data_IF_853871117493
#
_entry.id   IF_853871117493
#
_cell.length_a   1.000
_cell.length_b   1.000
_cell.length_c   1.000
_cell.angle_alpha   90.00
_cell.angle_beta   90.00
_cell.angle_gamma   90.00
#
_symmetry.space_group_name_H-M   'P 1'
#
loop_
_entity.id
_entity.type
_entity.pdbx_description
1 polymer ?
#
# COMPACT_ATOMS: atom_id res chain seq x y z
N UNK A 1 -10.41 14.64 14.85
CA UNK A 1 -11.30 13.18 14.62
C UNK A 1 -9.95 12.35 14.84
N UNK A 2 -9.79 11.00 15.58
CA UNK A 2 -8.37 9.96 15.39
C UNK A 2 -8.61 9.13 14.11
N UNK A 3 -7.41 9.15 13.62
CA UNK A 3 -7.57 8.11 12.75
C UNK A 3 -7.39 7.36 13.10
N UNK A 4 -8.11 6.03 12.78
CA UNK A 4 -8.25 4.81 12.85
C UNK A 4 -7.60 3.94 12.14
N UNK A 5 -5.73 3.79 11.61
CA UNK A 5 -5.73 2.52 10.61
C UNK A 5 -6.14 1.26 11.14
N UNK A 6 -6.35 0.51 9.99
CA UNK A 6 -7.34 -0.44 9.72
C UNK A 6 -7.97 -1.19 11.05
N UNK A 7 -8.92 -0.74 11.66
CA UNK A 7 -9.17 -2.08 12.67
C UNK A 7 -9.90 -3.09 11.93
N UNK A 8 -9.91 -4.38 11.81
CA UNK A 8 -10.46 -5.44 11.60
C UNK A 8 -12.69 -4.72 11.82
N UNK A 9 -13.36 -4.22 10.87
CA UNK A 9 -15.11 -3.82 11.68
C UNK A 9 -15.52 -4.76 11.62
N UNK A 10 -15.07 -6.43 11.00
CA UNK A 10 -15.89 -7.64 11.26
C UNK A 10 -16.56 -7.52 12.24
N UNK A 11 -18.01 -7.29 12.18
CA UNK A 11 -18.94 -7.56 13.33
C UNK A 11 -18.68 -8.97 14.12
N UNK A 12 -18.62 -8.93 15.02
CA UNK A 12 -17.97 -10.42 15.90
C UNK A 12 -19.44 -11.41 16.04
N UNK A 13 -19.65 -12.50 15.31
CA UNK A 13 -20.85 -13.08 15.21
C UNK A 13 -21.23 -13.14 16.69
N UNK A 14 -22.92 -13.03 16.92
CA UNK A 14 -23.75 -12.82 18.24
C UNK A 14 -23.39 -14.09 19.33
N UNK A 15 -22.31 -13.45 20.37
CA UNK A 15 -22.17 -14.17 20.87
C UNK A 15 -23.15 -15.25 21.54
N UNK A 16 -23.46 -16.89 21.25
CA UNK A 16 -24.35 -17.55 21.59
C UNK A 16 -24.61 -17.63 23.30
N UNK A 17 -25.83 -17.43 24.02
CA UNK A 17 -26.38 -16.84 25.37
C UNK A 17 -25.51 -18.09 26.02
N UNK A 18 -25.00 -17.50 27.24
CA UNK A 18 -24.49 -18.61 28.04
C UNK A 18 -25.39 -19.54 28.88
N UNK A 19 -24.82 -21.17 28.22
CA UNK A 19 -26.03 -21.89 29.11
C UNK A 19 -25.25 -22.05 30.52
N UNK A 20 -25.68 -22.08 31.48
CA UNK A 20 -25.10 -22.48 32.87
C UNK A 20 -24.80 -23.39 32.65
N UNK A 21 -24.02 -24.39 32.79
CA UNK A 21 -24.12 -26.10 32.45
C UNK A 21 -22.27 -26.01 32.63
N UNK A 22 -21.66 -27.02 33.56
CA UNK A 22 -20.41 -27.67 33.43
C UNK A 22 -20.11 -27.84 31.92
N UNK A 23 -19.54 -27.77 31.07
CA UNK A 23 -19.40 -28.31 29.45
C UNK A 23 -18.03 -27.87 29.48
N UNK A 24 -17.09 -28.62 29.81
CA UNK A 24 -15.94 -28.26 28.96
C UNK A 24 -15.31 -28.40 27.49
N UNK A 25 -14.65 -26.96 27.85
CA UNK A 25 -15.30 -26.32 26.58
C UNK A 25 -13.95 -26.65 25.33
N UNK A 26 -14.97 -27.12 24.27
CA UNK A 26 -14.10 -27.57 23.09
C UNK A 26 -14.80 -25.93 21.97
N UNK A 27 -14.20 -24.81 22.40
CA UNK A 27 -14.78 -23.76 21.53
C UNK A 27 -13.90 -23.14 21.07
N UNK A 28 -12.45 -23.05 22.11
CA UNK A 28 -10.90 -22.43 21.28
C UNK A 28 -10.43 -22.44 20.07
N UNK A 29 -10.68 -24.17 19.25
CA UNK A 29 -10.05 -24.17 18.84
C UNK A 29 -10.49 -23.29 17.12
N UNK A 30 -11.74 -22.95 17.01
CA UNK A 30 -12.25 -22.31 16.00
C UNK A 30 -11.77 -21.34 15.28
N UNK A 31 -11.23 -20.01 16.34
CA UNK A 31 -10.14 -19.13 15.98
C UNK A 31 -8.78 -19.13 15.35
N UNK A 32 -8.16 -20.77 15.84
CA UNK A 32 -6.68 -21.12 15.40
C UNK A 32 -6.54 -21.30 14.28
N UNK A 33 -7.55 -20.96 13.22
CA UNK A 33 -7.14 -20.57 12.10
C UNK A 33 -6.76 -19.95 11.01
N UNK A 34 -6.33 -18.33 11.52
CA UNK A 34 -4.96 -17.65 11.37
C UNK A 34 -4.14 -17.59 11.82
N UNK A 35 -3.28 -18.26 10.70
CA UNK A 35 -1.47 -18.44 11.26
C UNK A 35 -0.70 -16.81 10.72
N UNK A 36 -2.03 -15.84 10.74
CA UNK A 36 -1.58 -14.48 10.60
C UNK A 36 -1.51 -13.88 12.21
N UNK A 37 -0.13 -13.44 12.87
CA UNK A 37 0.04 -12.64 14.04
C UNK A 37 -1.17 -11.75 14.26
N UNK A 38 -2.39 -11.83 15.28
CA UNK A 38 -3.47 -10.53 15.10
C UNK A 38 -2.60 -9.15 15.77
N UNK A 39 -2.14 -8.38 15.00
CA UNK A 39 -1.42 -6.98 15.55
C UNK A 39 -2.52 -5.81 15.90
N UNK A 40 -3.58 -6.21 17.20
CA UNK A 40 -4.00 -5.48 18.18
C UNK A 40 -3.18 -4.51 18.72
N UNK A 41 -3.19 -3.04 18.72
CA UNK A 41 -3.28 -2.08 19.72
C UNK A 41 -3.30 -2.27 20.69
N UNK A 42 -2.39 -2.47 21.56
CA UNK A 42 -2.41 -2.66 23.13
C UNK A 42 -2.76 -4.19 23.57
N UNK A 43 -2.31 -4.96 22.91
CA UNK A 43 -2.54 -5.91 23.57
C UNK A 43 -1.05 -6.86 23.86
N UNK A 44 -0.61 -7.61 25.30
CA UNK A 44 0.22 -8.12 25.83
C UNK A 44 0.99 -8.64 25.17
N UNK A 45 0.88 -9.20 23.69
CA UNK A 45 1.75 -10.38 22.68
C UNK A 45 2.24 -9.06 21.78
N UNK A 46 2.18 -8.13 21.51
CA UNK A 46 2.41 -7.13 20.47
C UNK A 46 3.91 -6.83 20.36
N UNK A 47 4.85 -6.88 18.74
CA UNK A 47 6.31 -6.71 19.04
C UNK A 47 6.61 -5.55 19.88
N UNK A 48 7.45 -5.18 20.74
CA UNK A 48 7.49 -3.47 21.03
C UNK A 48 9.01 -3.75 20.51
N UNK A 49 9.41 -2.28 20.36
CA UNK A 49 10.68 -1.83 19.52
C UNK A 49 11.71 -1.09 21.16
N UNK A 50 12.66 -1.76 21.16
CA UNK A 50 13.29 -1.69 22.48
C UNK A 50 14.91 -1.14 22.07
N UNK A 51 15.48 -0.24 22.94
CA UNK A 51 16.64 0.19 22.74
C UNK A 51 17.78 -0.67 23.72
N UNK A 52 18.31 -1.45 22.85
CA UNK A 52 19.37 -2.30 23.29
C UNK A 52 20.52 -1.68 23.00
N UNK A 53 21.23 -1.22 23.80
CA UNK A 53 22.59 -0.72 23.47
C UNK A 53 23.10 -0.15 22.23
N UNK A 54 22.24 1.16 22.30
CA UNK A 54 22.04 2.32 21.41
C UNK A 54 21.20 1.78 19.69
N UNK A 55 21.28 0.65 19.82
CA UNK A 55 20.58 -0.15 18.72
C UNK A 55 19.03 -0.82 18.76
N UNK A 56 17.93 -0.27 18.13
CA UNK A 56 16.67 -1.13 18.16
C UNK A 56 16.45 -2.08 17.66
N UNK A 57 16.16 -2.86 18.50
CA UNK A 57 15.64 -4.53 18.13
C UNK A 57 14.04 -4.62 18.29
N UNK A 58 13.26 -5.39 17.64
CA UNK A 58 11.99 -5.96 17.80
C UNK A 58 11.91 -6.78 19.04
N UNK A 59 11.44 -6.76 20.30
CA UNK A 59 11.32 -8.15 20.95
C UNK A 59 10.03 -8.08 21.13
N UNK A 60 9.07 -9.34 21.37
CA UNK A 60 8.01 -9.75 21.68
C UNK A 60 7.84 -10.07 23.40
N UNK A 61 6.91 -9.28 23.81
CA UNK A 61 6.69 -9.76 25.20
C UNK A 61 6.49 -11.19 25.64
N UNK A 62 7.13 -12.15 26.25
CA UNK A 62 6.80 -13.58 26.23
C UNK A 62 6.00 -13.38 27.13
N UNK A 63 4.82 -14.56 27.44
CA UNK A 63 4.26 -14.50 28.59
C UNK A 63 5.02 -14.82 29.75
N UNK A 64 4.72 -13.88 30.60
CA UNK A 64 5.47 -14.10 31.93
C UNK A 64 5.71 -14.98 32.91
N UNK A 65 6.47 -16.89 33.01
CA UNK A 65 5.83 -17.23 34.13
C UNK A 65 6.67 -16.67 35.12
N UNK A 66 7.84 -15.78 35.37
CA UNK A 66 8.87 -15.88 36.30
C UNK A 66 8.24 -14.63 37.59
N UNK A 67 8.68 -14.58 38.53
CA UNK A 67 7.83 -14.20 39.37
C UNK A 67 8.72 -13.05 39.83
N UNK A 68 10.16 -12.62 39.21
CA UNK A 68 11.07 -11.94 39.41
C UNK A 68 11.55 -10.66 38.39
N UNK A 69 10.85 -11.01 37.09
CA UNK A 69 11.19 -9.61 36.21
C UNK A 69 10.71 -8.33 36.58
N UNK A 70 11.31 -7.14 35.78
CA UNK A 70 11.10 -6.08 36.32
C UNK A 70 10.00 -5.59 35.50
N UNK A 71 9.01 -4.79 35.62
CA UNK A 71 7.59 -4.28 35.35
C UNK A 71 8.14 -3.30 34.31
N UNK A 72 8.04 -3.06 32.81
CA UNK A 72 8.15 -2.47 32.26
C UNK A 72 6.84 -1.49 32.15
N UNK A 73 7.56 0.10 32.48
CA UNK A 73 5.84 1.15 32.63
C UNK A 73 5.98 1.25 31.23
N UNK A 74 5.19 1.68 30.66
CA UNK A 74 5.10 2.77 29.06
C UNK A 74 5.58 3.56 29.29
N UNK A 75 6.41 4.32 28.45
CA UNK A 75 7.34 5.59 28.45
C UNK A 75 6.21 6.47 27.70
N UNK A 76 6.21 7.08 27.65
CA UNK A 76 5.61 8.14 26.70
C UNK A 76 6.22 7.89 25.42
N UNK A 77 5.49 8.04 23.98
CA UNK A 77 5.79 7.62 22.38
C UNK A 77 6.81 8.61 22.25
N UNK A 78 7.92 8.20 22.29
CA UNK A 78 8.89 9.21 21.33
C UNK A 78 8.71 9.14 19.64
N UNK A 79 8.56 10.07 19.21
CA UNK A 79 8.87 10.30 17.74
C UNK A 79 10.43 9.63 17.33
N UNK A 80 10.78 8.35 16.80
CA UNK A 80 12.02 7.93 16.51
C UNK A 80 12.36 8.19 14.81
N UNK A 81 11.61 8.60 14.07
CA UNK A 81 11.77 9.49 12.63
C UNK A 81 11.37 10.82 12.48
N UNK A 82 12.38 11.74 12.12
CA UNK A 82 12.15 12.83 11.57
C UNK A 82 11.03 12.90 10.81
N UNK A 83 9.85 13.65 10.94
CA UNK A 83 8.98 13.71 9.95
C UNK A 83 9.54 13.92 8.40
N UNK A 84 9.07 12.68 7.87
CA UNK A 84 9.57 12.85 6.42
C UNK A 84 8.07 13.20 5.48
N UNK A 85 7.45 13.44 5.89
CA UNK A 85 6.01 14.88 5.51
C UNK A 85 7.58 16.06 5.44
N UNK A 86 7.29 17.31 4.12
CA UNK A 86 7.61 18.56 4.32
C UNK A 86 6.17 18.68 4.91
N UNK A 87 6.54 19.88 5.92
CA UNK A 87 5.31 20.51 6.82
C UNK A 87 3.97 20.23 5.61
N UNK A 88 2.73 19.95 6.51
CA UNK A 88 1.91 20.54 5.90
C UNK A 88 1.57 22.29 5.43
N UNK A 89 1.60 22.76 4.11
CA UNK A 89 1.34 23.63 3.90
C UNK A 89 0.51 24.44 4.57
N UNK A 90 0.97 25.74 5.31
CA UNK A 90 0.04 26.31 6.42
C UNK A 90 -1.00 26.88 5.49
N UNK A 91 -2.26 26.22 5.65
CA UNK A 91 -3.58 26.59 5.77
C UNK A 91 -3.62 28.05 5.66
N UNK A 92 -4.08 29.14 4.88
CA UNK A 92 -3.87 30.27 5.49
C UNK A 92 -5.47 30.13 6.33
N UNK A 93 -5.04 31.12 7.56
CA UNK A 93 -6.47 30.94 8.17
C UNK A 93 -7.26 31.76 7.85
N UNK A 94 -8.07 32.13 6.81
CA UNK A 94 -8.66 33.11 6.20
C UNK A 94 -10.44 32.37 6.18
N UNK A 95 -10.85 33.36 6.70
CA UNK A 95 -12.68 32.62 6.46
C UNK A 95 -12.76 32.88 5.31
N UNK A 96 -14.13 31.82 4.84
CA UNK A 96 -15.17 31.74 4.01
C UNK A 96 -15.10 33.25 3.52
N UNK A 97 -15.42 34.35 4.28
CA UNK A 97 -15.85 35.50 4.77
C UNK A 97 -14.66 36.31 3.65
N UNK A 98 -13.58 36.35 4.37
CA UNK A 98 -12.34 36.89 4.06
C UNK A 98 -12.29 36.64 2.04
N UNK A 99 -12.53 35.38 1.98
CA UNK A 99 -12.01 34.73 0.60
C UNK A 99 -13.13 35.44 -0.55
N UNK A 100 -14.55 35.37 0.42
CA UNK A 100 -15.25 36.09 -0.54
C UNK A 100 -15.13 37.42 -1.22
N UNK A 101 -14.49 38.45 0.08
CA UNK A 101 -14.29 39.67 -0.23
C UNK A 101 -13.32 39.89 -1.07
N UNK A 102 -12.00 39.17 -1.13
CA UNK A 102 -10.83 39.00 -2.14
C UNK A 102 -11.76 38.46 -3.12
N UNK A 103 -12.53 37.58 -3.18
CA UNK A 103 -12.87 37.28 -4.80
C UNK A 103 -13.57 38.41 -5.37
N UNK A 104 -14.70 39.07 -4.83
CA UNK A 104 -15.23 40.33 -4.82
C UNK A 104 -14.10 41.66 -5.56
N UNK A 105 -13.51 42.01 -4.67
CA UNK A 105 -12.01 42.71 -4.92
C UNK A 105 -11.79 42.42 -6.41
N UNK A 106 -11.24 41.38 -6.66
CA UNK A 106 -10.98 40.69 -7.74
C UNK A 106 -11.64 41.08 -9.22
N UNK A 107 -13.00 40.39 -8.88
CA UNK A 107 -14.09 41.20 -10.08
C UNK A 107 -14.40 42.20 -9.92
N UNK A 108 -14.21 43.31 -9.37
CA UNK A 108 -14.16 44.66 -9.46
C UNK A 108 -13.35 45.07 -10.04
N UNK A 109 -11.94 44.32 -10.01
CA UNK A 109 -10.30 45.12 -10.48
C UNK A 109 -10.42 44.44 -11.87
N UNK A 110 -10.85 43.23 -12.12
CA UNK A 110 -10.96 43.38 -13.41
C UNK A 110 -11.67 42.98 -14.44
N UNK A 111 -13.21 43.15 -13.76
CA UNK A 111 -14.39 43.17 -14.05
C UNK A 111 -15.46 44.34 -13.53
N UNK A 112 -14.82 45.91 -13.90
CA UNK A 112 -15.76 47.26 -13.07
C UNK A 112 -17.26 47.13 -13.73
N UNK A 113 -17.52 46.73 -14.61
CA UNK A 113 -18.86 46.95 -15.19
C UNK A 113 -19.73 45.76 -14.63
N UNK A 114 -19.06 44.59 -14.18
CA UNK A 114 -19.95 43.40 -13.32
C UNK A 114 -19.78 43.86 -12.09
N UNK A 115 -21.07 44.47 -11.39
CA UNK A 115 -21.58 44.54 -10.08
C UNK A 115 -21.72 43.40 -8.86
N UNK A 116 -21.15 42.42 -8.67
CA UNK A 116 -21.64 41.23 -7.99
C UNK A 116 -21.48 41.31 -6.72
N UNK A 117 -22.41 41.37 -6.42
CA UNK A 117 -22.96 41.56 -4.94
C UNK A 117 -22.62 40.37 -4.39
N UNK A 118 -22.25 40.71 -2.71
CA UNK A 118 -21.80 39.63 -1.82
C UNK A 118 -22.47 39.06 -1.43
N UNK A 119 -23.87 39.05 -1.46
CA UNK A 119 -24.73 38.24 -1.35
C UNK A 119 -24.82 36.80 -1.94
N UNK A 120 -24.83 37.35 -3.14
CA UNK A 120 -24.31 36.23 -4.63
C UNK A 120 -23.41 35.60 -4.30
N UNK A 121 -22.12 36.04 -3.97
CA UNK A 121 -21.10 35.04 -4.04
C UNK A 121 -20.55 33.93 -2.79
N UNK A 122 -21.84 34.79 -1.71
CA UNK A 122 -21.35 33.90 -0.05
C UNK A 122 -21.80 32.78 -0.25
N UNK A 123 -22.91 32.26 -0.67
CA UNK A 123 -23.04 30.67 -1.07
C UNK A 123 -22.27 30.19 -1.50
N UNK A 124 -21.85 30.48 -3.07
CA UNK A 124 -21.02 29.36 -3.66
C UNK A 124 -19.43 29.59 -2.80
N UNK A 125 -18.61 30.63 -2.15
CA UNK A 125 -17.64 30.06 -1.41
C UNK A 125 -17.73 29.55 -0.15
N UNK A 126 -18.49 29.41 0.24
CA UNK A 126 -18.97 28.51 1.78
C UNK A 126 -19.32 27.40 1.12
N UNK A 127 -19.64 27.25 0.09
CA UNK A 127 -19.73 25.52 -0.57
C UNK A 127 -18.58 25.06 -1.08
N UNK A 128 -17.91 26.28 -1.86
CA UNK A 128 -16.46 25.98 -2.28
C UNK A 128 -15.43 25.38 -1.07
N UNK A 129 -15.39 26.48 0.02
CA UNK A 129 -14.99 26.14 1.16
C UNK A 129 -15.59 24.59 1.85
N UNK A 130 -16.69 24.17 1.91
CA UNK A 130 -16.98 23.20 2.58
C UNK A 130 -16.60 22.06 1.31
N UNK A 131 -16.22 21.89 0.23
CA UNK A 131 -16.35 21.05 -0.27
C UNK A 131 -14.51 20.69 -0.30
N UNK A 132 -13.22 22.08 -0.08
CA UNK A 132 -12.03 22.36 -0.04
C UNK A 132 -12.07 21.76 1.07
N UNK A 133 -12.61 21.84 2.11
CA UNK A 133 -12.37 21.65 3.81
C UNK A 133 -12.35 19.97 3.79
N UNK A 134 -13.33 18.92 2.90
CA UNK A 134 -13.43 17.55 3.09
C UNK A 134 -11.72 17.61 2.45
N UNK A 135 -11.03 16.64 3.34
CA UNK A 135 -9.71 15.76 2.77
C UNK A 135 -10.55 14.69 1.44
N UNK A 136 -10.08 14.89 0.28
CA UNK A 136 -10.39 14.28 -0.66
C UNK A 136 -9.96 12.88 0.00
N UNK A 137 -11.59 12.33 0.31
CA UNK A 137 -11.69 11.32 1.93
C UNK A 137 -11.07 9.79 0.39
N UNK A 138 -10.87 9.75 -0.60
CA UNK A 138 -10.72 9.06 -1.85
C UNK A 138 -10.08 9.78 -2.74
N UNK A 139 -8.75 9.83 -3.18
CA UNK A 139 -8.46 9.72 -4.55
C UNK A 139 -9.38 9.06 -5.35
N UNK A 140 -9.65 8.74 -6.00
CA UNK A 140 -10.45 7.71 -7.32
C UNK A 140 -8.72 7.00 -8.18
N UNK A 141 -8.24 7.82 -8.26
CA UNK A 141 -6.91 7.50 -9.76
C UNK A 141 -5.90 7.05 -8.31
N UNK A 142 -5.85 7.25 -6.98
CA UNK A 142 -4.60 6.48 -6.63
C UNK A 142 -5.34 5.02 -5.88
N UNK A 143 -4.94 3.88 -6.21
CA UNK A 143 -5.11 2.80 -5.83
C UNK A 143 -4.21 2.11 -4.83
N UNK A 144 -3.77 0.70 -4.66
CA UNK A 144 -3.07 -0.11 -4.18
C UNK A 144 -1.66 0.10 -4.32
N UNK A 145 -0.39 0.63 -3.70
CA UNK A 145 0.53 1.01 -3.82
C UNK A 145 1.57 -0.18 -2.93
N UNK A 146 0.71 -1.01 -2.65
CA UNK A 146 1.46 -2.09 -1.85
C UNK A 146 1.28 -3.22 -1.98
N UNK A 147 1.88 -3.91 -2.44
CA UNK A 147 1.68 -5.78 -2.73
C UNK A 147 2.70 -5.97 -2.69
N UNK A 148 2.75 -7.62 -2.22
CA UNK A 148 3.51 -8.94 -2.18
C UNK A 148 3.56 -9.59 -3.22
N UNK A 149 5.01 -10.15 -3.50
CA UNK A 149 5.21 -11.07 -4.33
C UNK A 149 6.16 -12.16 -3.70
N UNK A 150 6.18 -13.24 -4.16
CA UNK A 150 6.59 -14.67 -4.20
C UNK A 150 7.85 -14.70 -5.44
N UNK A 151 9.37 -14.63 -4.91
CA UNK A 151 10.45 -14.43 -5.81
C UNK A 151 11.16 -16.27 -5.49
N UNK A 152 11.67 -16.37 -6.62
CA UNK A 152 12.96 -17.78 -6.34
C UNK A 152 13.58 -17.12 -7.29
N UNK A 153 14.76 -18.12 -7.02
CA UNK A 153 16.67 -17.95 -7.58
C UNK A 153 16.02 -19.14 -8.94
N UNK A 154 15.34 -20.05 -8.90
CA UNK A 154 15.11 -20.93 -9.71
C UNK A 154 14.30 -21.79 -9.91
N UNK A 155 13.47 -22.28 -10.87
CA UNK A 155 12.07 -23.47 -10.68
C UNK A 155 12.46 -24.55 -9.66
N UNK A 156 13.72 -24.74 -9.83
CA UNK A 156 13.92 -25.78 -8.85
C UNK A 156 13.75 -25.73 -6.95
N UNK A 157 14.01 -24.22 -6.74
CA UNK A 157 13.61 -23.84 -6.02
C UNK A 157 12.48 -23.73 -4.75
N UNK A 158 11.41 -23.38 -5.67
CA UNK A 158 10.18 -23.15 -5.75
C UNK A 158 9.27 -23.71 -4.18
N UNK A 159 10.16 -25.05 -4.28
CA UNK A 159 9.18 -26.07 -2.87
C UNK A 159 10.31 -25.82 -1.95
N UNK A 160 11.84 -25.02 -2.08
CA UNK A 160 12.52 -25.36 -0.64
C UNK A 160 12.56 -23.67 0.01
N UNK A 161 12.10 -22.94 -0.44
CA UNK A 161 12.01 -21.38 -0.31
C UNK A 161 11.65 -20.33 -1.23
N UNK A 162 10.50 -19.64 -1.07
CA UNK A 162 10.13 -18.51 -1.88
C UNK A 162 10.40 -17.43 -1.31
N UNK A 163 11.07 -16.37 -1.39
CA UNK A 163 11.37 -15.00 -0.70
C UNK A 163 10.00 -14.43 -0.95
N UNK A 164 9.33 -14.01 0.22
CA UNK A 164 8.00 -12.71 -0.30
C UNK A 164 9.14 -11.58 -0.21
N UNK A 165 8.19 -10.55 -1.04
CA UNK A 165 8.97 -9.59 -1.40
C UNK A 165 7.72 -8.70 -1.12
N UNK A 166 7.48 -7.84 -0.53
CA UNK A 166 7.00 -6.42 -0.46
C UNK A 166 7.20 -5.31 -1.31
N UNK A 167 6.35 -4.65 -2.36
CA UNK A 167 6.35 -3.66 -3.17
C UNK A 167 5.67 -2.56 -2.36
N UNK A 168 6.29 -1.37 -2.80
CA UNK A 168 5.68 0.04 -2.10
C UNK A 168 6.01 1.17 -2.71
N UNK A 169 5.84 1.94 -3.30
CA UNK A 169 5.94 3.32 -3.77
C UNK A 169 6.51 3.99 -2.51
N UNK A 170 7.64 4.51 -2.82
CA UNK A 170 8.52 5.62 -1.28
C UNK A 170 9.12 6.48 -2.19
N UNK A 171 9.35 7.66 -1.39
CA UNK A 171 9.69 8.73 -1.62
C UNK A 171 8.94 10.19 -1.55
N UNK A 172 9.18 11.07 -1.77
CA UNK A 172 8.93 12.48 -1.60
C UNK A 172 7.24 12.16 -2.27
N UNK A 173 7.58 12.09 -3.55
CA UNK A 173 6.44 12.24 -5.04
C UNK A 173 6.16 10.43 -4.92
N UNK A 174 6.22 9.50 -3.75
CA UNK A 174 6.12 8.17 -4.10
C UNK A 174 6.17 7.60 -5.48
N UNK A 175 7.26 8.14 -6.33
CA UNK A 175 7.75 8.01 -7.23
C UNK A 175 8.49 6.72 -7.64
N UNK A 176 9.05 6.50 -6.02
CA UNK A 176 10.16 5.44 -6.39
C UNK A 176 9.58 3.98 -5.90
N UNK A 177 10.24 2.97 -6.47
CA UNK A 177 9.51 1.87 -6.16
C UNK A 177 10.47 1.28 -5.51
N UNK A 178 10.32 0.76 -4.17
CA UNK A 178 11.33 -0.23 -3.41
C UNK A 178 10.28 -1.46 -2.78
N UNK A 179 11.82 -2.52 -2.51
CA UNK A 179 11.17 -3.81 -2.26
C UNK A 179 12.01 -4.09 -1.30
N UNK A 180 11.56 -4.81 -0.45
CA UNK A 180 11.69 -5.41 0.88
C UNK A 180 11.69 -6.75 1.36
N UNK A 181 12.46 -7.35 1.21
CA UNK A 181 12.44 -8.85 1.15
C UNK A 181 12.24 -9.20 2.84
N UNK A 182 11.59 -10.58 2.20
CA UNK A 182 11.15 -11.66 3.93
C UNK A 182 11.82 -12.64 3.58
N UNK A 183 12.31 -13.56 4.64
CA UNK A 183 11.85 -14.64 4.35
C UNK A 183 11.36 -15.90 5.26
N UNK A 184 10.32 -16.48 5.17
CA UNK A 184 9.94 -17.34 5.30
C UNK A 184 10.69 -18.44 6.04
N UNK A 185 10.62 -18.25 7.74
CA UNK A 185 11.22 -19.22 8.71
C UNK A 185 10.41 -20.60 8.81
N UNK A 186 10.26 -21.68 8.79
CA UNK A 186 9.74 -22.55 9.65
C UNK A 186 8.57 -22.25 10.87
N UNK A 187 9.01 -21.23 11.32
CA UNK A 187 8.22 -20.64 13.00
C UNK A 187 8.07 -19.46 12.47
N UNK A 188 7.95 -18.90 11.47
CA UNK A 188 7.41 -17.42 11.03
C UNK A 188 8.62 -16.69 10.16
N UNK A 189 7.86 -15.79 9.71
CA UNK A 189 8.51 -14.43 8.60
C UNK A 189 9.43 -14.14 9.33
N UNK A 190 11.30 -14.30 9.22
CA UNK A 190 11.91 -12.99 9.65
C UNK A 190 12.21 -12.30 8.51
N UNK A 191 11.68 -10.74 8.98
CA UNK A 191 12.27 -10.04 8.58
C UNK A 191 13.82 -9.89 7.99
N UNK A 192 14.02 -10.10 6.51
CA UNK A 192 15.81 -10.04 6.75
C UNK A 192 16.16 -8.07 7.43
N UNK A 193 17.28 -7.84 7.87
CA UNK A 193 17.32 -6.48 8.10
C UNK A 193 17.81 -5.45 6.69
N UNK A 194 17.74 -6.63 5.67
CA UNK A 194 17.79 -5.43 4.55
C UNK A 194 16.80 -4.64 4.44
N UNK A 195 17.75 -2.90 3.93
CA UNK A 195 16.57 -1.91 4.50
C UNK A 195 15.77 -2.30 2.45
N UNK A 196 14.72 -1.02 2.85
CA UNK A 196 14.34 -1.48 0.98
C UNK A 196 15.03 -0.41 0.00
N UNK A 197 15.05 -1.87 -0.92
CA UNK A 197 15.93 -1.76 -2.13
C UNK A 197 15.22 -0.80 -2.68
N UNK A 198 16.01 0.60 -3.79
CA UNK A 198 15.23 1.11 -4.57
C UNK A 198 15.59 0.38 -5.92
N UNK A 199 14.31 -0.23 -6.61
CA UNK A 199 14.41 -0.83 -7.95
C UNK A 199 14.19 -0.04 -8.66
N UNK A 200 13.91 1.29 -8.92
CA UNK A 200 13.54 1.89 -10.10
C UNK A 200 12.64 3.23 -9.46
N UNK A 201 13.09 4.67 -10.23
CA UNK A 201 12.93 5.80 -9.52
C UNK A 201 12.32 6.39 -10.65
N UNK A 202 10.51 6.17 -10.97
CA UNK A 202 9.67 7.01 -11.63
C UNK A 202 9.57 8.56 -11.25
N UNK A 203 9.74 9.50 -12.13
CA UNK A 203 9.68 10.58 -12.17
C UNK A 203 8.06 11.27 -12.00
N UNK A 204 7.32 10.51 -12.10
CA UNK A 204 5.70 10.77 -11.78
C UNK A 204 5.23 10.12 -10.47
N UNK A 205 4.04 10.10 -9.79
CA UNK A 205 3.84 9.43 -8.74
C UNK A 205 3.50 8.14 -9.15
N UNK A 206 3.47 6.86 -8.43
CA UNK A 206 3.31 5.63 -8.18
C UNK A 206 1.62 5.81 -7.78
N UNK A 207 0.63 5.45 -9.17
CA UNK A 207 -0.77 5.07 -8.31
C UNK A 207 -1.24 3.76 -8.11
N UNK A 208 -0.58 2.58 -8.48
CA UNK A 208 -0.84 1.70 -8.60
C UNK A 208 -0.09 0.64 -8.78
N UNK A 209 0.09 -0.71 -7.72
CA UNK A 209 0.98 -1.63 -8.07
C UNK A 209 0.33 -2.87 -7.92
N UNK A 210 0.79 -3.59 -9.38
CA UNK A 210 -0.09 -5.25 -9.27
C UNK A 210 0.80 -6.23 -9.64
N UNK A 211 0.95 -7.65 -9.28
CA UNK A 211 1.22 -8.12 -9.31
C UNK A 211 0.63 -9.44 -9.59
N UNK A 212 1.15 -10.22 -10.58
CA UNK A 212 1.31 -11.79 -11.26
C UNK A 212 0.61 -12.65 -10.14
N UNK A 213 0.32 -13.99 -10.37
CA UNK A 213 0.13 -14.96 -9.84
C UNK A 213 1.60 -15.57 -9.73
N UNK A 214 1.74 -16.36 -8.71
CA UNK A 214 2.58 -16.79 -8.41
C UNK A 214 3.28 -17.40 -10.08
N UNK A 215 4.27 -17.54 -10.90
CA UNK A 215 4.97 -18.45 -11.83
C UNK A 215 5.68 -19.70 -11.23
N UNK A 216 5.62 -20.68 -12.28
CA UNK A 216 6.52 -22.00 -11.60
C UNK A 216 7.93 -21.95 -11.94
N UNK A 217 7.92 -20.64 -12.98
CA UNK A 217 9.92 -20.35 -13.17
C UNK A 217 10.32 -19.74 -12.93
N UNK A 218 9.40 -19.29 -11.23
CA UNK A 218 10.13 -18.58 -10.22
C UNK A 218 10.82 -17.15 -10.35
N UNK A 219 9.73 -16.50 -11.34
CA UNK A 219 9.94 -15.29 -11.92
C UNK A 219 8.30 -14.53 -11.64
N UNK A 220 8.10 -13.02 -10.79
CA UNK A 220 7.16 -13.00 -10.64
C UNK A 220 7.08 -11.59 -11.81
N UNK A 221 5.98 -11.57 -12.13
CA UNK A 221 5.67 -10.11 -13.01
C UNK A 221 4.72 -9.52 -12.22
N UNK A 222 5.30 -7.90 -12.54
CA UNK A 222 4.44 -6.96 -11.95
C UNK A 222 4.21 -5.85 -12.67
N UNK A 223 3.35 -5.04 -12.46
CA UNK A 223 2.80 -3.70 -13.59
C UNK A 223 2.79 -2.84 -12.06
N UNK A 224 3.24 -1.81 -12.59
CA UNK A 224 3.36 -0.09 -12.16
C UNK A 224 2.58 0.36 -12.77
N UNK A 225 1.98 1.67 -12.21
CA UNK A 225 1.14 2.28 -12.87
C UNK A 225 1.12 3.56 -12.70
N UNK A 226 1.70 4.17 -13.23
CA UNK A 226 1.80 5.75 -12.82
C UNK A 226 0.54 6.95 -13.29
N UNK A 227 0.22 7.64 -13.24
CA UNK A 227 -0.71 8.75 -13.79
C UNK A 227 -0.70 8.83 -15.33
N UNK A 228 0.31 8.06 -16.22
CA UNK A 228 0.83 8.61 -17.50
C UNK A 228 1.31 7.97 -17.98
N UNK A 229 2.11 6.43 -17.26
CA UNK A 229 2.52 4.97 -18.13
C UNK A 229 2.34 3.74 -17.28
N UNK A 230 2.00 2.55 -17.48
CA UNK A 230 1.96 1.45 -17.07
C UNK A 230 3.70 0.81 -17.49
N UNK A 231 4.40 0.59 -16.46
CA UNK A 231 5.33 -0.44 -16.41
C UNK A 231 4.95 -2.06 -16.08
N UNK A 232 5.33 -2.44 -17.10
CA UNK A 232 5.35 -3.73 -16.73
C UNK A 232 6.95 -4.65 -16.74
N UNK A 233 7.12 -4.95 -15.65
CA UNK A 233 8.43 -5.91 -15.06
C UNK A 233 8.92 -6.97 -14.49
N UNK A 234 9.63 -7.95 -14.78
CA UNK A 234 9.85 -9.14 -13.77
C UNK A 234 11.07 -8.86 -12.85
N UNK A 235 10.58 -9.65 -11.83
CA UNK A 235 10.88 -9.66 -10.90
C UNK A 235 11.82 -11.35 -10.52
N UNK A 236 13.42 -11.12 -10.36
CA UNK A 236 13.71 -12.48 -10.21
C UNK A 236 14.92 -12.31 -8.66
N UNK A 237 15.05 -13.12 -7.94
CA UNK A 237 16.64 -13.54 -7.18
C UNK A 237 17.75 -13.44 -8.11
N UNK A 238 18.70 -12.71 -7.81
CA UNK A 238 20.02 -13.11 -8.98
C UNK A 238 20.83 -14.17 -7.92
N UNK A 239 20.59 -14.18 -6.75
CA UNK A 239 21.39 -14.98 -5.99
C UNK A 239 20.37 -16.64 -5.12
N UNK A 240 20.76 -17.51 -4.66
CA UNK A 240 20.32 -18.24 -3.79
C UNK A 240 19.76 -17.44 -2.62
N UNK A 241 18.56 -17.71 -1.68
CA UNK A 241 18.29 -17.84 -0.42
C UNK A 241 19.57 -17.98 1.04
N UNK A 242 20.63 -18.65 0.34
CA UNK A 242 21.36 -18.94 1.40
C UNK A 242 22.47 -18.18 1.32
N UNK A 243 22.56 -17.16 0.54
CA UNK A 243 23.56 -16.06 0.46
C UNK A 243 23.24 -14.74 1.77
N UNK A 244 24.21 -14.35 2.24
CA UNK A 244 23.72 -12.89 3.42
C UNK A 244 23.26 -11.86 2.17
N UNK A 245 23.89 -11.77 1.24
CA UNK A 245 23.37 -10.57 0.12
C UNK A 245 22.23 -10.86 -0.70
N UNK A 246 21.11 -11.06 -0.22
CA UNK A 246 20.34 -11.42 -1.21
C UNK A 246 19.55 -10.10 -2.04
N UNK A 247 19.71 -10.08 -3.32
CA UNK A 247 19.56 -8.89 -4.25
C UNK A 247 18.41 -9.54 -5.40
N UNK A 248 17.74 -8.40 -5.43
CA UNK A 248 16.28 -8.90 -6.55
C UNK A 248 16.71 -8.17 -7.73
N UNK A 249 16.44 -8.43 -8.78
CA UNK A 249 16.74 -8.88 -10.01
C UNK A 249 15.43 -7.45 -10.62
N UNK A 250 15.18 -6.64 -11.29
CA UNK A 250 14.45 -5.61 -11.51
C UNK A 250 14.85 -5.41 -12.86
N UNK A 251 13.98 -6.32 -13.86
CA UNK A 251 14.10 -6.54 -15.76
C UNK A 251 12.74 -5.63 -16.22
N UNK A 252 12.94 -4.70 -16.72
CA UNK A 252 11.51 -3.96 -17.78
C UNK A 252 11.54 -4.86 -18.94
N UNK A 253 10.21 -5.32 -19.12
CA UNK A 253 9.48 -6.04 -20.03
C UNK A 253 8.68 -5.09 -21.17
N UNK A 254 8.03 -4.20 -20.78
CA UNK A 254 7.25 -3.60 -21.76
C UNK A 254 6.82 -2.33 -20.94
N UNK A 255 6.65 -1.12 -21.92
CA UNK A 255 6.38 0.33 -21.25
C UNK A 255 5.30 0.95 -22.17
N UNK A 256 4.02 0.82 -21.38
CA UNK A 256 2.89 0.86 -22.32
C UNK A 256 2.48 2.77 -21.47
N UNK A 257 2.57 3.88 -22.38
CA UNK A 257 2.48 4.90 -22.77
C UNK A 257 0.67 5.12 -23.04
N UNK A 258 0.39 6.45 -23.00
CA UNK A 258 -0.78 7.13 -23.47
C UNK A 258 -1.06 6.62 -25.51
N UNK A 259 0.06 7.05 -25.46
CA UNK A 259 0.27 6.58 -27.06
C UNK A 259 -0.37 5.38 -27.93
N UNK A 260 -0.29 4.27 -26.54
CA UNK A 260 -0.36 3.00 -26.90
C UNK A 260 -2.17 2.93 -26.47
N UNK A 261 -2.62 3.49 -25.64
CA UNK A 261 -4.03 3.76 -25.47
C UNK A 261 -5.00 4.80 -26.08
N UNK A 262 -4.86 5.28 -26.56
CA UNK A 262 -5.48 6.37 -28.02
C UNK A 262 -5.60 7.59 -27.02
N UNK A 263 -4.52 7.76 -26.17
CA UNK A 263 -4.09 9.01 -25.75
C UNK A 263 -5.13 9.07 -24.34
N UNK A 264 -5.63 8.33 -24.08
CA UNK A 264 -6.05 7.87 -22.48
C UNK A 264 -5.06 7.37 -21.64
N UNK A 265 -5.59 7.95 -20.60
CA UNK A 265 -4.96 7.56 -19.37
C UNK A 265 -5.52 6.02 -18.67
N UNK A 266 -4.57 4.78 -18.55
CA UNK A 266 -5.09 4.07 -17.47
C UNK A 266 -5.13 4.07 -16.49
N UNK A 267 -6.52 3.71 -15.66
CA UNK A 267 -7.26 4.18 -14.49
C UNK A 267 -7.02 2.95 -13.45
N UNK A 268 -6.95 1.77 -13.92
CA UNK A 268 -7.00 0.49 -13.29
C UNK A 268 -6.33 -0.71 -13.60
N UNK A 269 -5.28 -1.48 -13.46
CA UNK A 269 -4.36 -2.54 -14.26
C UNK A 269 -4.39 -4.30 -12.59
N UNK A 270 -4.63 -4.90 -13.75
CA UNK A 270 -5.11 -6.02 -12.60
C UNK A 270 -4.83 -7.62 -13.91
N UNK A 271 -3.89 -8.50 -12.88
CA UNK A 271 -3.26 -9.47 -13.55
C UNK A 271 -4.22 -10.59 -13.36
N UNK A 272 -4.60 -11.52 -14.44
CA UNK A 272 -5.52 -12.71 -14.06
C UNK A 272 -5.45 -13.41 -12.96
N UNK A 273 -6.39 -13.37 -11.57
CA UNK A 273 -5.70 -14.26 -10.91
C UNK A 273 -5.45 -15.40 -10.72
N UNK A 274 -6.05 -16.37 -12.01
CA UNK A 274 -5.81 -17.72 -12.37
C UNK A 274 -4.61 -17.76 -12.72
N UNK A 275 -4.14 -19.15 -11.83
CA UNK A 275 -2.98 -19.21 -12.21
C UNK A 275 -2.72 -20.24 -13.96
N UNK A 276 -1.55 -19.48 -14.16
CA UNK A 276 -1.08 -19.86 -15.40
C UNK A 276 -1.41 -21.44 -15.79
N UNK A 277 -2.39 -22.05 -16.06
CA UNK A 277 -2.29 -23.68 -16.69
C UNK A 277 -1.20 -24.20 -17.51
N UNK A 278 -0.44 -24.79 -17.46
CA UNK A 278 0.57 -25.21 -17.86
C UNK A 278 0.48 -24.52 -19.87
N UNK A 279 1.65 -23.18 -19.62
CA UNK A 279 1.71 -22.92 -21.04
C UNK A 279 0.71 -21.26 -21.48
N UNK A 280 -0.50 -21.33 -20.23
CA UNK A 280 -0.78 -19.81 -20.81
C UNK A 280 0.17 -18.76 -19.93
N UNK A 281 0.70 -17.66 -20.94
CA UNK A 281 1.11 -16.67 -20.24
C UNK A 281 0.13 -16.06 -19.58
N UNK A 282 1.09 -15.11 -18.62
CA UNK A 282 0.48 -14.49 -17.58
C UNK A 282 -0.20 -13.23 -18.43
N UNK A 283 -1.61 -13.08 -17.93
CA UNK A 283 -2.48 -11.85 -18.86
C UNK A 283 -2.93 -10.62 -17.88
N UNK A 284 -2.43 -9.59 -18.13
CA UNK A 284 -3.07 -8.21 -17.57
C UNK A 284 -4.31 -7.68 -17.90
N UNK A 285 -4.90 -7.45 -17.49
CA UNK A 285 -6.21 -6.43 -17.69
C UNK A 285 -6.39 -5.07 -17.10
N UNK A 286 -6.33 -4.19 -17.96
CA UNK A 286 -6.22 -2.84 -18.12
C UNK A 286 -7.61 -1.87 -18.32
N UNK A 287 -7.87 -1.11 -17.56
CA UNK A 287 -8.69 -0.35 -17.65
C UNK A 287 -8.95 1.06 -17.85
N UNK A 288 -8.96 1.58 -19.05
CA UNK A 288 -9.02 3.50 -19.48
C UNK A 288 -9.74 3.93 -18.80
N UNK A 289 -9.85 5.88 -18.51
CA UNK A 289 -10.94 6.22 -17.91
C UNK A 289 -11.93 6.24 -18.75
N UNK A 290 -12.34 6.35 -19.48
CA UNK A 290 -13.67 5.75 -20.35
C UNK A 290 -14.41 4.24 -20.32
N UNK A 291 -13.53 3.68 -19.64
CA UNK A 291 -14.25 2.12 -19.36
C UNK A 291 -13.96 1.02 -20.23
N UNK A 292 -12.85 1.63 -21.14
CA UNK A 292 -12.54 0.54 -22.46
C UNK A 292 -11.50 -0.32 -21.96
N UNK A 293 -11.49 -1.82 -22.31
CA UNK A 293 -10.89 -2.90 -21.44
C UNK A 293 -9.40 -3.12 -22.28
N UNK A 294 -8.58 -3.37 -22.11
CA UNK A 294 -7.16 -3.42 -22.37
C UNK A 294 -6.47 -4.65 -22.23
N UNK A 295 -5.88 -5.58 -22.68
CA UNK A 295 -5.56 -6.97 -22.77
C UNK A 295 -4.14 -6.68 -23.15
N UNK A 296 -2.99 -6.90 -21.89
CA UNK A 296 -1.47 -7.27 -22.23
C UNK A 296 -1.38 -8.77 -22.11
N UNK A 297 -0.02 -9.52 -22.57
CA UNK A 297 0.27 -10.21 -22.79
C UNK A 297 2.06 -10.19 -22.91
N UNK A 298 2.24 -11.70 -22.12
CA UNK A 298 3.88 -11.20 -22.46
C UNK A 298 4.52 -11.56 -23.68
N UNK A 299 3.63 -12.11 -24.94
CA UNK A 299 4.23 -12.18 -26.49
C UNK A 299 4.31 -10.87 -26.83
N UNK A 300 4.12 -9.41 -26.38
CA UNK A 300 4.28 -8.15 -26.78
C UNK A 300 3.34 -7.09 -27.72
N UNK A 301 1.82 -8.47 -27.85
CA UNK A 301 0.55 -7.13 -28.73
C UNK A 301 0.03 -6.43 -28.09
N UNK A 302 0.10 -5.72 -27.82
CA UNK A 302 -1.68 -4.97 -26.89
C UNK A 302 -2.59 -5.32 -27.86
N UNK A 303 -3.39 -5.53 -27.22
CA UNK A 303 -4.79 -5.71 -27.79
C UNK A 303 -5.87 -5.44 -27.34
N UNK A 304 -7.19 -4.57 -28.03
CA UNK A 304 -8.11 -3.95 -27.32
C UNK A 304 -9.19 -5.06 -27.01
N UNK A 305 -9.49 -5.50 -25.80
CA UNK A 305 -10.54 -6.92 -25.56
C UNK A 305 -12.13 -6.14 -26.05
N UNK A 306 -12.69 -7.25 -27.04
CA UNK A 306 -13.86 -6.70 -27.77
C UNK A 306 -14.87 -7.12 -26.35
#
# INVERSE_FOLDING_TARGET
MRNIWPADLRIPPPVPPRRKGKQKEVGENALRRSDAPLIEFGLHTAATLINVNGRLTWEHIRPVHDKNEPRYQIVKSAQVTPDSRSDTPTVPNVTAYQRAEQGARFLRTYYPDVDVGMDILQPFLMEDHQVAARPPLFDRDTENCLATAWVSSSAAEVERGAAAVLLSASGEIRGCLSASLFLGSGEGFRSLACGPTILKDFKIPISQISVAPRSEDGVTLIAVRTTTLVVVASLALVQPITSQDITIKYTELDVITLANTNARPIVDIAFNPLPARHGTHPQMLMVNKDGDLWLWNTGGALKPSL
#
